data_IF_863499578809
#
_entry.id   IF_863499578809
#
_cell.length_a   1.000
_cell.length_b   1.000
_cell.length_c   1.000
_cell.angle_alpha   90.00
_cell.angle_beta   90.00
_cell.angle_gamma   90.00
#
_symmetry.space_group_name_H-M   'P 1'
#
loop_
_entity.id
_entity.type
_entity.pdbx_description
1 polymer ?
#
# COMPACT_ATOMS: atom_id res chain seq x y z
N UNK A 1 -65.89 -57.17 -5.78
CA UNK A 1 -66.68 -56.21 -5.22
C UNK A 1 -66.34 -54.72 -4.99
N UNK A 2 -66.38 -53.71 -5.81
CA UNK A 2 -65.94 -52.68 -5.99
C UNK A 2 -66.36 -51.39 -4.83
N UNK A 3 -65.45 -50.58 -3.75
CA UNK A 3 -65.77 -49.83 -2.96
C UNK A 3 -64.86 -48.54 -3.34
N UNK A 4 -65.22 -47.61 -3.26
CA UNK A 4 -64.36 -46.33 -3.02
C UNK A 4 -64.47 -45.74 -1.96
N UNK A 5 -63.22 -44.42 -2.32
CA UNK A 5 -63.07 -43.38 -1.82
C UNK A 5 -62.92 -43.28 0.16
N UNK A 6 -62.01 -42.54 0.38
CA UNK A 6 -61.78 -41.35 1.54
C UNK A 6 -60.61 -40.96 1.21
N UNK A 7 -60.61 -39.81 0.77
CA UNK A 7 -59.08 -38.94 1.42
C UNK A 7 -58.87 -38.79 2.53
N UNK A 8 -57.73 -38.40 2.55
CA UNK A 8 -56.65 -37.71 3.52
C UNK A 8 -55.85 -37.08 3.56
N UNK A 9 -55.63 -35.67 2.69
CA UNK A 9 -53.78 -34.75 2.66
C UNK A 9 -53.26 -34.94 3.99
N UNK A 10 -52.13 -35.58 4.09
CA UNK A 10 -51.52 -34.82 5.57
C UNK A 10 -49.98 -34.29 4.68
N UNK A 11 -50.07 -32.53 4.63
CA UNK A 11 -48.62 -32.38 4.71
C UNK A 11 -47.71 -32.17 5.07
N UNK A 12 -46.29 -33.03 5.08
CA UNK A 12 -45.48 -33.08 5.84
C UNK A 12 -44.46 -31.96 5.40
N UNK A 13 -44.33 -31.16 6.48
CA UNK A 13 -43.49 -29.97 6.37
C UNK A 13 -42.27 -30.48 6.55
N UNK A 14 -41.10 -30.30 5.78
CA UNK A 14 -39.79 -30.98 6.24
C UNK A 14 -38.90 -29.12 6.24
N UNK A 15 -38.68 -29.06 7.55
CA UNK A 15 -38.26 -27.98 7.45
C UNK A 15 -36.46 -27.69 7.22
N UNK A 16 -35.97 -26.84 6.41
CA UNK A 16 -34.80 -26.36 6.15
C UNK A 16 -33.80 -26.39 7.10
N UNK A 17 -32.89 -26.83 7.61
CA UNK A 17 -32.24 -26.62 8.85
C UNK A 17 -30.52 -25.45 7.69
N UNK A 18 -31.00 -24.65 7.94
CA UNK A 18 -30.06 -23.41 7.37
C UNK A 18 -28.69 -23.45 8.96
N UNK A 19 -27.60 -24.20 7.69
CA UNK A 19 -26.16 -23.92 8.90
C UNK A 19 -25.95 -22.65 8.50
N UNK A 20 -25.77 -21.63 9.37
CA UNK A 20 -24.89 -20.28 9.15
C UNK A 20 -23.24 -20.53 9.95
N UNK A 21 -22.84 -21.13 8.54
CA UNK A 21 -21.10 -21.14 9.09
C UNK A 21 -20.80 -19.54 9.23
N UNK A 22 -20.58 -18.97 10.35
CA UNK A 22 -20.55 -18.16 10.93
C UNK A 22 -18.29 -17.83 10.90
N UNK A 23 -17.66 -17.75 9.38
CA UNK A 23 -16.63 -17.52 9.22
C UNK A 23 -16.09 -16.59 9.87
N UNK A 24 -15.61 -16.75 11.01
CA UNK A 24 -14.41 -15.57 11.93
C UNK A 24 -13.69 -15.62 10.70
N UNK A 25 -13.50 -14.29 9.80
CA UNK A 25 -12.59 -13.75 9.12
C UNK A 25 -11.46 -13.11 10.30
N UNK A 26 -10.62 -14.23 10.64
CA UNK A 26 -9.30 -13.19 11.07
C UNK A 26 -8.79 -12.31 10.35
N UNK A 27 -9.36 -11.02 10.15
CA UNK A 27 -8.93 -10.17 9.62
C UNK A 27 -7.03 -9.79 9.75
N UNK A 28 -6.51 -10.26 9.09
CA UNK A 28 -4.93 -9.73 9.50
C UNK A 28 -4.87 -8.85 10.45
N UNK A 29 -4.31 -8.83 11.50
CA UNK A 29 -3.97 -7.74 12.78
C UNK A 29 -2.99 -6.56 11.39
N UNK A 30 -4.01 -6.08 11.06
CA UNK A 30 -2.97 -4.70 9.99
C UNK A 30 -2.53 -3.75 11.45
N UNK A 31 -1.05 -3.91 11.45
CA UNK A 31 -0.32 -2.99 12.01
C UNK A 31 -0.28 -2.00 11.80
N UNK A 32 -0.31 -0.99 12.12
CA UNK A 32 -1.21 0.32 11.48
C UNK A 32 -0.22 1.41 11.08
N UNK A 33 0.09 1.03 9.63
CA UNK A 33 0.91 1.18 8.90
C UNK A 33 0.34 2.32 8.00
N UNK A 34 0.91 3.35 8.04
CA UNK A 34 0.46 4.91 7.42
C UNK A 34 2.14 5.32 6.69
N UNK A 35 1.27 5.48 4.99
CA UNK A 35 2.59 6.28 4.26
C UNK A 35 1.44 7.10 3.81
N UNK A 36 1.91 8.19 3.57
CA UNK A 36 1.43 9.32 2.94
C UNK A 36 2.77 9.89 1.84
N UNK A 37 2.35 10.12 0.68
CA UNK A 37 3.52 11.04 -0.12
C UNK A 37 2.35 12.26 -1.26
N UNK A 38 3.22 12.96 -1.07
CA UNK A 38 2.84 14.06 -1.75
C UNK A 38 3.88 14.58 -2.83
N UNK A 39 3.49 15.06 -3.95
CA UNK A 39 5.25 15.67 -5.02
C UNK A 39 4.25 16.55 -5.69
N UNK A 40 4.96 17.88 -5.93
CA UNK A 40 4.54 18.77 -7.18
C UNK A 40 5.81 19.73 -7.09
N UNK A 41 5.14 20.30 -8.74
CA UNK A 41 4.43 20.39 -9.45
C UNK A 41 4.04 19.13 -10.24
N UNK A 42 3.38 18.96 -11.19
CA UNK A 42 2.99 17.66 -11.91
C UNK A 42 3.91 17.77 -13.28
N UNK A 43 4.07 19.04 -13.17
CA UNK A 43 4.94 19.44 -15.13
C UNK A 43 5.59 20.54 -14.85
N UNK A 44 6.91 20.28 -14.95
CA UNK A 44 8.23 21.41 -15.07
C UNK A 44 8.90 21.56 -16.46
N UNK A 45 9.11 22.30 -16.54
CA UNK A 45 10.60 22.51 -17.39
C UNK A 45 11.78 21.84 -17.17
N UNK A 46 12.73 21.43 -18.12
CA UNK A 46 14.32 21.01 -17.58
C UNK A 46 14.66 22.04 -16.87
N UNK A 47 15.24 21.59 -15.79
CA UNK A 47 16.13 22.48 -15.50
C UNK A 47 15.14 23.18 -13.88
N UNK A 48 14.07 22.64 -14.10
CA UNK A 48 12.92 22.86 -12.87
C UNK A 48 13.15 22.06 -11.83
N UNK A 49 12.20 22.31 -10.55
CA UNK A 49 12.64 21.78 -9.54
C UNK A 49 11.21 21.28 -8.73
N UNK A 50 11.05 20.27 -9.02
CA UNK A 50 10.22 19.06 -8.06
C UNK A 50 10.17 19.00 -6.69
N UNK A 51 9.14 19.33 -5.98
CA UNK A 51 9.49 18.76 -4.27
C UNK A 51 8.66 17.41 -4.46
N UNK A 52 9.05 16.84 -3.31
CA UNK A 52 8.70 15.39 -3.08
C UNK A 52 8.74 15.52 -1.21
N UNK A 53 7.58 14.91 -0.87
CA UNK A 53 7.37 14.78 0.52
C UNK A 53 6.70 13.89 0.48
N UNK A 54 7.55 12.70 2.15
CA UNK A 54 6.89 11.60 2.58
C UNK A 54 7.23 11.30 3.82
N UNK A 55 6.13 10.94 4.48
CA UNK A 55 5.90 10.30 5.73
C UNK A 55 5.28 9.26 6.05
N UNK A 56 5.73 8.22 6.88
CA UNK A 56 5.53 7.18 7.22
C UNK A 56 5.49 6.41 8.80
N UNK A 57 4.60 5.94 9.19
CA UNK A 57 5.11 5.26 10.49
C UNK A 57 3.97 4.16 10.68
N UNK A 58 5.19 3.02 11.42
CA UNK A 58 4.21 1.44 11.34
C UNK A 58 5.15 0.79 13.11
N UNK A 59 3.96 1.05 13.80
CA UNK A 59 4.46 0.83 15.20
C UNK A 59 4.83 -0.92 15.77
N UNK A 60 4.97 -1.71 14.40
CA UNK A 60 5.37 -3.23 15.10
C UNK A 60 6.58 -3.42 14.43
N UNK A 61 7.70 -2.38 13.72
CA UNK A 61 8.88 -2.72 13.29
C UNK A 61 10.24 -2.43 14.08
N UNK A 62 11.15 -3.26 13.95
CA UNK A 62 12.30 -3.21 14.25
C UNK A 62 12.93 -1.79 13.65
N UNK A 63 13.60 -1.57 12.48
CA UNK A 63 14.06 0.23 12.28
C UNK A 63 13.39 0.27 11.36
N UNK A 64 12.43 1.19 11.08
CA UNK A 64 11.88 1.98 9.44
C UNK A 64 12.51 2.84 9.38
N UNK A 65 12.22 3.24 7.75
CA UNK A 65 12.75 4.31 6.93
C UNK A 65 11.79 4.74 5.79
N UNK A 66 11.59 5.81 5.72
CA UNK A 66 10.57 5.85 4.21
C UNK A 66 11.76 6.71 3.50
N UNK A 67 11.95 6.16 1.99
CA UNK A 67 12.62 6.80 0.74
C UNK A 67 11.35 6.98 -0.08
N UNK A 68 11.51 8.48 -0.78
CA UNK A 68 11.62 8.78 -1.93
C UNK A 68 12.23 7.81 -3.21
N UNK A 69 11.89 7.51 -3.70
CA UNK A 69 12.43 6.60 -5.05
C UNK A 69 11.79 7.47 -6.18
N UNK A 70 12.58 7.73 -7.40
CA UNK A 70 12.77 7.95 -8.13
C UNK A 70 12.53 6.90 -9.61
N UNK A 71 12.27 7.04 -10.97
CA UNK A 71 12.54 6.15 -12.01
C UNK A 71 12.33 7.21 -13.30
N UNK A 72 12.96 7.12 -14.28
CA UNK A 72 13.21 7.27 -15.41
C UNK A 72 12.60 6.16 -16.56
N UNK A 73 11.50 6.52 -17.45
CA UNK A 73 10.82 5.66 -18.07
C UNK A 73 10.64 4.37 -17.65
N UNK A 74 11.44 3.57 -18.31
CA UNK A 74 11.17 1.71 -18.01
C UNK A 74 12.31 1.57 -16.64
N UNK A 75 13.51 2.25 -16.25
CA UNK A 75 14.44 2.46 -15.14
C UNK A 75 14.34 1.48 -14.15
N UNK A 76 14.86 1.10 -13.41
CA UNK A 76 14.96 0.49 -11.91
C UNK A 76 14.00 1.50 -10.72
N UNK A 77 13.83 1.46 -9.96
CA UNK A 77 13.36 2.86 -9.03
C UNK A 77 14.91 2.97 -8.23
N UNK A 78 15.30 3.86 -8.00
CA UNK A 78 16.09 4.49 -6.71
C UNK A 78 15.69 5.27 -5.91
N UNK A 79 16.28 5.15 -4.75
CA UNK A 79 15.88 6.38 -3.42
C UNK A 79 16.85 7.57 -3.82
N UNK A 80 16.08 8.48 -3.91
CA UNK A 80 16.54 9.90 -3.58
C UNK A 80 16.91 10.88 -2.54
N UNK A 81 16.23 10.15 -1.25
CA UNK A 81 16.17 10.44 -0.63
C UNK A 81 15.71 9.62 0.96
N UNK A 82 16.14 9.57 1.76
CA UNK A 82 15.42 9.03 3.25
C UNK A 82 15.37 9.14 4.30
N UNK A 83 14.69 8.97 5.13
CA UNK A 83 14.73 9.91 6.56
C UNK A 83 15.21 8.65 7.48
N UNK A 84 15.96 9.36 8.76
CA UNK A 84 16.72 8.39 9.51
C UNK A 84 16.06 7.49 10.23
N UNK A 85 16.77 6.24 9.72
CA UNK A 85 16.00 4.72 10.52
C UNK A 85 15.16 4.91 11.93
N UNK A 86 14.41 4.55 12.27
CA UNK A 86 13.83 4.70 14.01
C UNK A 86 12.92 3.33 14.17
N UNK A 87 12.89 2.88 15.60
CA UNK A 87 12.32 1.60 15.90
C UNK A 87 11.01 2.17 15.96
N UNK A 88 9.99 1.60 15.97
CA UNK A 88 8.72 1.62 15.55
C UNK A 88 7.83 3.21 15.51
N UNK A 89 8.69 3.07 14.16
CA UNK A 89 8.22 4.74 13.51
C UNK A 89 8.33 4.92 12.35
N UNK A 90 8.70 5.40 11.43
CA UNK A 90 9.08 5.70 9.79
C UNK A 90 9.73 6.78 9.56
N UNK A 91 9.49 8.14 10.16
CA UNK A 91 9.21 9.46 9.58
C UNK A 91 9.25 10.26 8.74
N UNK A 92 10.11 11.42 8.02
CA UNK A 92 9.53 11.86 7.36
C UNK A 92 10.67 12.47 6.61
N UNK A 93 10.66 12.52 5.20
CA UNK A 93 11.79 13.22 4.37
C UNK A 93 10.94 14.23 3.24
N UNK A 94 11.43 15.14 3.05
CA UNK A 94 11.34 16.43 2.22
C UNK A 94 12.53 16.27 1.38
N UNK A 95 12.53 16.58 0.48
CA UNK A 95 13.26 16.60 -1.14
C UNK A 95 13.02 17.11 -2.67
N UNK A 96 13.70 18.23 -2.56
CA UNK A 96 13.95 19.02 -4.24
C UNK A 96 14.65 17.99 -4.91
N UNK A 97 14.04 17.65 -6.49
CA UNK A 97 14.53 17.09 -7.18
C UNK A 97 15.25 18.17 -8.40
N UNK A 98 16.24 18.61 -8.65
CA UNK A 98 16.03 19.32 -9.87
C UNK A 98 16.21 18.36 -11.45
N UNK A 99 15.14 18.30 -12.22
CA UNK A 99 15.00 17.59 -13.54
C UNK A 99 15.93 17.91 -14.44
N UNK A 100 16.83 16.79 -14.68
CA UNK A 100 17.92 17.09 -15.87
C UNK A 100 17.80 16.19 -16.81
N UNK A 101 16.65 15.89 -17.34
CA UNK A 101 16.58 14.93 -18.50
C UNK A 101 14.85 15.00 -18.66
N UNK A 102 14.24 15.27 -19.87
CA UNK A 102 12.87 15.29 -20.59
C UNK A 102 12.14 13.96 -20.32
N UNK A 103 10.77 14.00 -20.31
CA UNK A 103 9.62 13.15 -20.70
C UNK A 103 9.06 12.80 -19.19
N UNK A 104 9.25 11.38 -19.07
CA UNK A 104 8.06 10.93 -17.65
C UNK A 104 9.12 10.81 -16.75
N UNK A 105 9.14 11.38 -15.10
CA UNK A 105 9.46 11.35 -14.39
C UNK A 105 8.68 10.64 -12.97
N UNK A 106 9.18 9.17 -12.79
CA UNK A 106 7.85 8.53 -11.88
C UNK A 106 8.47 8.92 -10.42
N UNK A 107 7.67 9.78 -9.51
CA UNK A 107 7.80 9.30 -7.95
C UNK A 107 7.23 8.47 -6.76
N UNK A 108 7.84 7.79 -6.23
CA UNK A 108 6.77 7.17 -5.03
C UNK A 108 7.59 7.39 -3.67
N UNK A 109 6.95 7.13 -2.68
CA UNK A 109 7.43 6.97 -1.88
C UNK A 109 7.08 5.43 -1.24
N UNK A 110 8.52 4.90 -0.35
CA UNK A 110 8.40 3.13 0.09
C UNK A 110 8.88 3.36 1.34
N UNK A 111 8.05 2.83 2.18
CA UNK A 111 8.35 2.67 3.56
C UNK A 111 9.29 0.92 3.42
N UNK A 112 10.47 1.29 3.97
CA UNK A 112 11.66 -0.04 4.46
C UNK A 112 11.61 -0.50 5.71
N UNK A 113 11.82 -1.63 6.08
CA UNK A 113 12.38 -2.35 7.06
C UNK A 113 13.78 -2.63 7.50
N UNK A 114 14.50 -2.91 8.06
CA UNK A 114 15.66 -3.49 8.52
C UNK A 114 15.51 -4.09 9.69
N UNK A 115 17.34 -4.72 9.93
CA UNK A 115 17.42 -5.18 11.33
C UNK A 115 17.87 -4.94 12.22
N UNK A 116 18.70 -3.68 11.37
CA UNK A 116 19.46 -2.66 12.18
C UNK A 116 19.29 -1.32 11.42
N UNK A 117 19.80 -0.21 11.56
CA UNK A 117 19.84 1.20 11.47
C UNK A 117 20.54 1.41 10.36
N UNK A 118 21.90 0.58 10.23
CA UNK A 118 22.31 0.27 9.10
C UNK A 118 22.34 -1.00 8.25
N UNK A 119 21.50 -1.92 8.45
CA UNK A 119 20.57 -2.72 7.53
C UNK A 119 21.25 -2.07 6.03
N UNK A 120 21.73 -3.02 5.04
CA UNK A 120 22.25 -2.88 3.37
C UNK A 120 21.26 -3.63 2.94
N UNK A 121 20.36 -4.26 3.54
CA UNK A 121 19.41 -5.19 2.92
C UNK A 121 17.95 -4.86 3.66
N UNK A 122 17.62 -3.57 3.64
CA UNK A 122 16.27 -3.30 4.53
C UNK A 122 14.96 -3.92 2.96
N UNK A 123 13.47 -3.90 3.57
CA UNK A 123 13.00 -4.80 3.13
C UNK A 123 11.97 -3.58 2.72
N UNK A 124 11.55 -3.70 1.46
CA UNK A 124 10.28 -3.17 1.31
C UNK A 124 9.08 -3.77 1.82
N UNK A 125 7.90 -2.40 2.40
CA UNK A 125 6.64 -2.64 3.24
C UNK A 125 6.02 -2.55 2.62
N UNK A 126 6.03 -1.32 2.01
CA UNK A 126 4.61 -0.46 1.95
C UNK A 126 5.42 0.48 0.59
N UNK A 127 4.48 0.93 0.07
CA UNK A 127 5.04 2.00 -1.31
C UNK A 127 3.75 2.70 -1.89
N UNK A 128 3.62 3.73 -1.68
CA UNK A 128 2.83 4.36 -2.26
C UNK A 128 2.46 4.03 -4.05
N UNK A 129 1.23 4.73 -4.76
CA UNK A 129 0.68 4.97 -6.04
C UNK A 129 2.13 5.67 -6.62
N UNK A 130 2.71 5.35 -7.69
CA UNK A 130 3.82 6.37 -8.57
C UNK A 130 2.80 7.51 -8.89
N UNK A 131 3.16 8.52 -8.56
CA UNK A 131 2.98 9.82 -9.21
C UNK A 131 4.06 10.54 -10.43
N UNK A 132 3.47 10.56 -11.51
CA UNK A 132 4.48 10.98 -12.56
C UNK A 132 4.34 12.13 -12.84
N UNK A 133 5.38 12.93 -13.20
CA UNK A 133 5.74 14.25 -13.81
C UNK A 133 6.38 14.41 -14.60
N UNK A 134 5.59 15.12 -15.52
CA UNK A 134 6.01 15.73 -17.11
C UNK A 134 6.81 16.47 -17.18
N UNK A 135 8.20 16.59 -17.47
CA UNK A 135 9.25 17.30 -18.19
C UNK A 135 9.69 17.42 -19.26
N UNK A 136 9.03 18.97 -19.58
CA UNK A 136 8.65 19.31 -20.76
C UNK A 136 10.24 19.75 -21.14
#
# INVERSE_FOLDING_TARGET
MTRHHRRTLHSALIGAVAVTSLGITAAPASAKSSLSFTTGPRSVGLGGLVHASAKASDDNSSFNKVCVQQRWTAAAWHNVACSKPARRAGGTVNVGLRVKQRGHLHLRAVLFEGRSPQDKHPRARSASHPVTVTVH
#
